data_IF_126488745544
#
_entry.id   IF_126488745544
#
_cell.length_a   1.000
_cell.length_b   1.000
_cell.length_c   1.000
_cell.angle_alpha   90.00
_cell.angle_beta   90.00
_cell.angle_gamma   90.00
#
_symmetry.space_group_name_H-M   'P 1'
#
loop_
_entity.id
_entity.type
_entity.pdbx_description
1 polymer ?
#
# COMPACT_ATOMS: atom_id res chain seq x y z
N UNK A 1 9.75 -1.26 18.60
CA UNK A 1 8.31 0.13 17.94
C UNK A 1 9.63 0.29 17.07
N UNK A 2 9.43 -0.27 15.57
CA UNK A 2 9.78 0.72 14.48
C UNK A 2 9.34 1.82 13.67
N UNK A 3 10.36 2.65 13.54
CA UNK A 3 9.73 3.64 13.43
C UNK A 3 10.35 4.63 12.01
N UNK A 4 10.11 4.92 11.61
CA UNK A 4 11.05 5.74 10.00
C UNK A 4 10.39 7.03 9.28
N UNK A 5 10.80 7.72 9.54
CA UNK A 5 10.51 9.30 7.96
C UNK A 5 10.74 8.55 6.85
N UNK A 6 9.58 8.87 5.92
CA UNK A 6 9.17 9.00 4.77
C UNK A 6 9.25 9.93 3.72
N UNK A 7 9.90 10.32 2.90
CA UNK A 7 9.60 11.99 2.28
C UNK A 7 8.29 11.32 0.90
N UNK A 8 7.28 11.96 1.14
CA UNK A 8 6.05 12.06 0.58
C UNK A 8 6.36 12.33 -1.63
N UNK A 9 5.62 11.35 -2.19
CA UNK A 9 6.02 12.01 -3.94
C UNK A 9 5.16 13.46 -3.85
N UNK A 10 5.21 14.68 -4.64
CA UNK A 10 5.11 15.87 -4.46
C UNK A 10 2.93 15.16 -5.72
N UNK A 11 3.27 14.24 -6.21
CA UNK A 11 1.94 13.99 -6.43
C UNK A 11 1.02 12.62 -6.07
N UNK A 12 -0.22 12.70 -5.89
CA UNK A 12 -1.58 11.93 -5.02
C UNK A 12 -1.28 10.62 -6.01
N UNK A 13 -1.20 9.92 -5.47
CA UNK A 13 -1.48 8.35 -5.76
C UNK A 13 -1.39 7.27 -4.14
N UNK A 14 -0.89 5.94 -4.93
CA UNK A 14 -0.42 4.85 -4.61
C UNK A 14 1.25 5.31 -4.47
N UNK A 15 1.47 4.43 -2.76
CA UNK A 15 2.53 4.27 -2.05
C UNK A 15 2.68 3.28 -1.36
N UNK A 16 4.15 2.41 -2.38
CA UNK A 16 4.30 1.61 -1.59
C UNK A 16 5.72 1.66 -0.68
N UNK A 17 5.26 0.76 0.60
CA UNK A 17 6.48 0.83 1.40
C UNK A 17 7.10 -0.31 1.94
N UNK A 18 8.37 -0.94 1.96
CA UNK A 18 8.82 -1.64 2.22
C UNK A 18 9.59 -1.46 3.63
N UNK A 19 9.24 -2.78 4.51
CA UNK A 19 10.04 -2.56 5.96
C UNK A 19 11.42 -3.42 5.48
N UNK A 20 12.50 -2.37 6.46
CA UNK A 20 13.77 -3.09 6.54
C UNK A 20 13.96 -4.55 6.45
N UNK A 21 14.59 -5.32 6.28
CA UNK A 21 15.16 -6.54 6.39
C UNK A 21 15.28 -6.73 7.83
N UNK A 22 15.99 -6.18 8.65
CA UNK A 22 15.93 -6.20 10.01
C UNK A 22 14.78 -6.03 10.99
N UNK A 23 13.11 -5.38 10.42
CA UNK A 23 12.31 -6.16 11.28
C UNK A 23 11.26 -7.16 9.98
N UNK A 24 11.08 -8.40 11.18
CA UNK A 24 10.16 -9.38 10.64
C UNK A 24 8.61 -9.66 11.31
N UNK A 25 7.88 -9.38 10.49
CA UNK A 25 6.64 -9.79 10.83
C UNK A 25 6.56 -11.25 11.41
N UNK A 26 5.95 -11.83 11.99
CA UNK A 26 5.44 -12.99 12.05
C UNK A 26 3.97 -13.43 12.44
N UNK A 27 3.49 -14.72 11.53
CA UNK A 27 2.20 -15.18 11.05
C UNK A 27 1.67 -15.44 12.50
N UNK A 28 0.32 -15.13 12.55
CA UNK A 28 -0.75 -15.13 13.19
C UNK A 28 -0.28 -13.89 14.27
N UNK A 29 0.60 -13.39 14.22
CA UNK A 29 0.80 -12.16 15.36
C UNK A 29 0.56 -10.76 14.67
N UNK A 30 -0.49 -10.32 15.35
CA UNK A 30 -1.54 -8.69 15.06
C UNK A 30 -0.32 -7.70 15.96
N UNK A 31 -0.39 -7.12 15.06
CA UNK A 31 0.88 -5.83 14.92
C UNK A 31 -0.21 -4.49 14.61
N UNK A 32 -0.18 -3.14 15.26
CA UNK A 32 -0.30 -2.18 15.18
C UNK A 32 0.68 -1.11 14.00
N UNK A 33 0.22 -0.61 13.35
CA UNK A 33 0.90 0.29 12.03
C UNK A 33 0.08 1.58 12.34
N UNK A 34 1.20 2.85 12.33
CA UNK A 34 0.28 4.47 12.27
C UNK A 34 1.13 5.16 11.32
N UNK A 35 0.37 6.15 10.15
CA UNK A 35 0.78 6.44 9.76
C UNK A 35 0.27 7.86 9.73
N UNK A 36 1.54 8.73 9.97
CA UNK A 36 1.15 10.30 10.24
C UNK A 36 1.89 11.41 9.30
N UNK A 37 0.75 11.83 8.67
CA UNK A 37 0.82 12.73 7.10
C UNK A 37 1.03 14.32 8.10
N UNK A 38 2.28 15.36 7.94
CA UNK A 38 2.59 16.47 8.61
C UNK A 38 2.56 17.32 7.08
N UNK A 39 1.63 18.02 6.87
CA UNK A 39 1.26 18.90 5.70
C UNK A 39 1.71 20.77 6.28
N UNK A 40 3.06 20.87 6.28
CA UNK A 40 3.32 22.11 6.63
C UNK A 40 3.52 22.91 5.28
N UNK A 41 2.58 23.87 4.82
CA UNK A 41 2.38 25.04 4.49
C UNK A 41 2.23 26.12 5.06
N UNK A 42 2.51 27.89 4.22
CA UNK A 42 2.86 28.66 4.39
C UNK A 42 1.88 29.64 5.49
N UNK A 43 0.78 28.69 5.73
CA UNK A 43 -0.47 29.52 5.82
C UNK A 43 -1.12 28.66 7.36
N UNK A 44 -0.68 27.38 7.43
CA UNK A 44 -1.39 26.73 8.49
C UNK A 44 -0.87 24.97 8.11
N UNK A 45 -0.32 24.55 9.19
CA UNK A 45 -0.05 22.91 9.40
C UNK A 45 -1.32 21.85 9.72
N UNK A 46 -1.31 21.17 8.66
CA UNK A 46 -2.45 19.61 8.87
C UNK A 46 -1.62 19.07 9.59
N UNK A 47 -2.42 17.97 10.47
CA UNK A 47 -1.83 16.79 10.54
C UNK A 47 -2.93 15.91 10.22
N UNK A 48 -2.59 14.37 9.73
CA UNK A 48 -3.74 13.54 9.38
C UNK A 48 -3.06 12.50 9.59
N UNK A 49 -3.92 11.42 10.48
CA UNK A 49 -3.12 9.89 11.10
C UNK A 49 -3.95 9.24 10.79
N UNK A 50 -3.34 7.77 10.80
CA UNK A 50 -4.56 6.60 10.14
C UNK A 50 -3.56 5.41 11.06
N UNK A 51 -4.18 5.01 11.61
CA UNK A 51 -4.26 3.86 12.80
C UNK A 51 -4.76 2.47 12.45
N UNK A 52 -4.26 1.60 12.53
CA UNK A 52 -4.70 -0.09 11.98
C UNK A 52 -4.14 -1.51 12.50
N UNK A 53 -4.49 -2.29 12.98
CA UNK A 53 -4.47 -3.36 12.96
C UNK A 53 -3.21 -4.40 10.90
N UNK A 54 -2.43 -4.56 11.49
CA UNK A 54 -1.64 -5.74 10.31
C UNK A 54 -1.45 -7.15 11.06
N UNK A 55 -1.63 -8.01 10.17
CA UNK A 55 -0.85 -9.86 10.49
C UNK A 55 -0.69 -10.11 9.13
N UNK A 56 0.36 -10.73 9.37
CA UNK A 56 0.59 -11.78 8.20
C UNK A 56 0.06 -12.91 8.16
N UNK A 57 -1.00 -13.56 7.79
CA UNK A 57 -1.42 -14.76 7.97
C UNK A 57 -1.05 -15.80 7.61
N UNK A 58 -0.99 -16.81 8.26
CA UNK A 58 -0.31 -18.33 7.48
C UNK A 58 -1.45 -18.74 6.49
N UNK A 59 -0.37 -19.86 6.17
CA UNK A 59 -1.01 -20.55 4.57
C UNK A 59 -2.21 -21.31 4.71
N UNK A 60 -2.01 -21.44 6.06
CA UNK A 60 -3.42 -22.32 6.60
C UNK A 60 -4.36 -21.78 7.03
N UNK A 61 -4.76 -20.65 6.97
CA UNK A 61 -6.13 -19.68 8.00
C UNK A 61 -6.71 -18.89 6.84
N UNK A 62 -6.35 -18.94 5.24
CA UNK A 62 -6.54 -18.21 4.55
C UNK A 62 -7.65 -18.63 3.57
N UNK A 63 -9.15 -18.69 3.32
CA UNK A 63 -10.08 -18.50 2.88
C UNK A 63 -11.24 -17.45 2.50
N UNK A 64 -10.47 -16.99 1.33
CA UNK A 64 -11.42 -16.05 0.99
C UNK A 64 -11.49 -14.51 1.19
N UNK A 65 -10.92 -13.92 2.37
CA UNK A 65 -10.63 -12.15 2.83
C UNK A 65 -9.21 -11.81 2.45
N UNK A 66 -8.13 -12.68 2.54
CA UNK A 66 -6.85 -12.29 2.56
C UNK A 66 -6.14 -12.25 1.41
N UNK A 67 -6.52 -13.04 0.29
CA UNK A 67 -6.43 -13.37 -1.36
C UNK A 67 -6.28 -12.01 -1.63
N UNK A 68 -6.81 -10.83 -1.54
CA UNK A 68 -7.24 -9.86 -2.07
C UNK A 68 -6.21 -8.55 -2.11
N UNK A 69 -5.72 -8.40 -1.12
CA UNK A 69 -4.64 -7.79 -0.57
C UNK A 69 -3.28 -7.87 -1.42
N UNK A 70 -2.84 -9.77 -1.13
CA UNK A 70 -1.99 -10.08 -1.72
C UNK A 70 -2.03 -9.93 -3.65
N UNK A 71 -3.06 -10.18 -4.23
CA UNK A 71 -3.49 -9.69 -5.20
C UNK A 71 -3.10 -8.39 -6.05
N UNK A 72 -3.76 -7.25 -5.00
CA UNK A 72 -3.51 -5.98 -5.43
C UNK A 72 -2.04 -6.18 -5.19
N UNK A 73 -0.99 -5.99 -4.61
CA UNK A 73 -0.05 -5.93 -4.11
C UNK A 73 0.86 -6.68 -5.24
N UNK A 74 0.82 -7.97 -5.57
CA UNK A 74 1.17 -8.58 -6.84
C UNK A 74 1.20 -7.89 -8.08
N UNK A 75 0.22 -7.07 -8.57
CA UNK A 75 -0.06 -6.18 -9.38
C UNK A 75 0.51 -5.00 -9.67
N UNK A 76 0.18 -4.76 -8.47
CA UNK A 76 1.28 -2.93 -8.02
C UNK A 76 2.77 -3.30 -8.31
N UNK A 77 3.49 -4.66 -7.82
CA UNK A 77 4.91 -4.58 -7.95
C UNK A 77 5.24 -5.02 -9.63
N UNK A 78 4.21 -5.46 -10.08
CA UNK A 78 4.17 -6.01 -11.56
C UNK A 78 3.76 -4.60 -12.25
N UNK A 79 3.29 -3.82 -11.75
CA UNK A 79 3.17 -2.58 -12.46
C UNK A 79 3.99 -1.51 -12.37
N UNK A 80 5.02 -1.59 -11.02
CA UNK A 80 6.20 -0.99 -10.38
C UNK A 80 7.53 -1.28 -11.21
N UNK A 81 7.51 -2.83 -11.73
CA UNK A 81 8.42 -3.07 -13.02
C UNK A 81 8.59 -3.10 -13.86
N UNK A 82 7.05 -2.66 -14.74
CA UNK A 82 6.66 -2.70 -15.85
C UNK A 82 5.70 -1.90 -16.42
N UNK A 83 5.96 -0.11 -15.78
CA UNK A 83 5.16 0.63 -15.93
C UNK A 83 4.33 0.87 -17.18
N UNK A 84 4.85 0.33 -18.38
CA UNK A 84 4.15 0.93 -19.87
C UNK A 84 3.91 -0.61 -20.36
N UNK A 85 3.75 -1.48 -19.64
CA UNK A 85 3.29 -2.83 -20.00
C UNK A 85 1.23 -3.24 -19.91
N UNK A 86 0.92 -2.63 -21.36
CA UNK A 86 -0.53 -2.20 -21.18
C UNK A 86 -1.75 -3.60 -20.17
N UNK A 87 -0.91 -4.78 -20.59
CA UNK A 87 -2.00 -5.77 -19.63
C UNK A 87 -1.88 -5.76 -18.30
N UNK A 88 -0.65 -5.27 -17.48
CA UNK A 88 -0.72 -4.98 -16.21
C UNK A 88 -1.65 -4.04 -15.94
N UNK A 89 -1.54 -3.14 -16.57
CA UNK A 89 -2.38 -1.86 -16.91
C UNK A 89 -3.95 -2.01 -16.53
N UNK A 90 -4.38 -3.08 -17.36
CA UNK A 90 -5.56 -3.68 -17.64
C UNK A 90 -6.21 -4.28 -16.68
N UNK A 91 -5.27 -5.03 -16.12
CA UNK A 91 -5.28 -5.90 -14.84
C UNK A 91 -5.61 -4.98 -13.29
N UNK A 92 -4.61 -4.33 -13.15
CA UNK A 92 -4.70 -3.28 -12.26
C UNK A 92 -6.10 -2.43 -11.98
N UNK A 93 -7.02 -1.82 -13.25
CA UNK A 93 -7.90 -1.05 -13.68
C UNK A 93 -8.74 -2.34 -13.32
N UNK A 94 -8.81 -3.24 -13.62
CA UNK A 94 -9.89 -4.35 -13.58
C UNK A 94 -9.67 -4.81 -12.19
N UNK A 95 -8.68 -5.16 -11.20
CA UNK A 95 -9.16 -5.66 -9.78
C UNK A 95 -9.87 -4.48 -8.99
N UNK A 96 -8.68 -3.36 -9.17
CA UNK A 96 -9.65 -2.12 -8.68
C UNK A 96 -11.21 -1.73 -9.01
N UNK A 97 -11.33 -2.52 -9.74
CA UNK A 97 -13.12 -2.13 -10.29
C UNK A 97 -14.03 -2.99 -9.30
N UNK A 98 -13.00 -4.39 -9.49
CA UNK A 98 -13.67 -5.24 -8.90
C UNK A 98 -14.07 -4.82 -7.00
N UNK A 99 -13.03 -4.18 -6.54
CA UNK A 99 -13.26 -3.59 -5.38
C UNK A 99 -13.96 -2.34 -5.26
N UNK A 100 -14.40 -1.95 -5.81
CA UNK A 100 -15.36 -0.31 -5.86
C UNK A 100 -14.04 1.11 -5.98
N UNK A 101 -12.57 0.70 -6.14
CA UNK A 101 -11.94 1.71 -6.11
C UNK A 101 -11.52 2.17 -7.92
N UNK A 102 -12.45 1.86 -8.83
CA UNK A 102 -12.54 2.06 -10.44
C UNK A 102 -11.51 3.43 -10.12
N UNK A 103 -11.97 4.53 -9.29
CA UNK A 103 -11.37 5.84 -9.76
C UNK A 103 -10.20 5.69 -9.28
N UNK A 104 -9.18 5.44 -8.28
CA UNK A 104 -7.84 5.46 -7.82
C UNK A 104 -7.14 4.52 -9.11
N UNK A 105 -7.94 3.87 -10.15
CA UNK A 105 -6.99 3.39 -11.02
C UNK A 105 -5.90 3.63 -12.02
N UNK A 106 -6.61 4.95 -12.07
CA UNK A 106 -5.23 6.05 -12.90
C UNK A 106 -4.22 6.76 -12.60
N UNK A 107 -4.68 6.36 -11.02
CA UNK A 107 -3.37 7.14 -10.14
C UNK A 107 -1.81 6.69 -10.53
N UNK A 108 -0.73 7.42 -9.85
CA UNK A 108 0.61 7.10 -10.24
C UNK A 108 0.83 6.47 -9.05
N UNK A 109 1.72 5.08 -9.59
CA UNK A 109 2.16 4.19 -8.36
C UNK A 109 3.75 4.57 -8.09
N UNK A 110 3.94 5.01 -6.90
CA UNK A 110 5.05 5.28 -6.23
C UNK A 110 5.70 4.39 -5.40
N UNK A 111 7.28 3.98 -5.81
CA UNK A 111 7.65 3.04 -4.92
C UNK A 111 8.56 3.96 -4.08
N UNK A 112 8.50 4.00 -2.52
CA UNK A 112 9.46 4.91 -1.86
C UNK A 112 10.70 4.12 -1.05
#
# INVERSE_FOLDING_TARGET
MYRQAIALPPTPGFVGLTLPAEVSLKPGIPYRWYLTLQCVGPKATAQFSVDAGIQVVGSEQGEGTIAWYDEVEAIAQQLQLQPENREVRDRWRQRLAELGLAELANQPLQKL
#
